data_IF_946959023099
#
_entry.id   IF_946959023099
#
_cell.length_a   1.000
_cell.length_b   1.000
_cell.length_c   1.000
_cell.angle_alpha   90.00
_cell.angle_beta   90.00
_cell.angle_gamma   90.00
#
_symmetry.space_group_name_H-M   'P 1'
#
loop_
_entity.id
_entity.type
_entity.pdbx_description
1 polymer ?
#
# COMPACT_ATOMS: atom_id res chain seq x y z
N UNK A 1 1.89 4.01 -5.21
CA UNK A 1 0.54 3.33 -5.15
C UNK A 1 -0.61 4.03 -4.95
N UNK A 2 -0.74 5.08 -5.18
CA UNK A 2 -1.82 6.22 -5.06
C UNK A 2 -2.37 5.91 -6.77
N UNK A 3 -1.67 6.43 -7.59
CA UNK A 3 -1.74 6.36 -8.80
C UNK A 3 -2.27 4.87 -9.57
N UNK A 4 -1.34 3.91 -8.78
CA UNK A 4 -1.38 2.93 -9.17
C UNK A 4 -2.70 1.90 -8.73
N UNK A 5 -3.45 1.91 -7.88
CA UNK A 5 -4.73 2.05 -7.30
C UNK A 5 -5.92 2.89 -7.67
N UNK A 6 -5.53 4.33 -7.99
CA UNK A 6 -6.32 5.07 -8.68
C UNK A 6 -7.27 6.18 -7.01
N UNK A 7 -6.47 5.46 -6.31
CA UNK A 7 -7.13 6.28 -5.00
C UNK A 7 -5.96 7.30 -4.47
N UNK A 8 -6.81 8.54 -3.41
CA UNK A 8 -6.01 9.68 -3.24
C UNK A 8 -4.72 9.12 -2.10
N UNK A 9 -3.56 10.03 -2.40
CA UNK A 9 -2.36 9.51 -1.38
C UNK A 9 -3.04 9.59 0.33
N UNK A 10 -3.64 10.28 0.74
CA UNK A 10 -4.35 9.98 2.19
C UNK A 10 -5.06 8.74 1.97
N UNK A 11 -5.52 8.54 1.23
CA UNK A 11 -6.50 7.06 1.04
C UNK A 11 -4.91 6.02 1.65
N UNK A 12 -4.49 5.98 0.65
CA UNK A 12 -3.03 4.71 0.58
C UNK A 12 -2.21 5.36 1.91
N UNK A 13 -2.01 6.40 2.21
CA UNK A 13 -1.40 6.34 3.80
C UNK A 13 -2.22 5.83 4.78
N UNK A 14 -3.51 6.20 4.65
CA UNK A 14 -4.26 5.43 5.89
C UNK A 14 -4.23 3.74 5.56
N UNK A 15 -4.06 3.04 4.25
CA UNK A 15 -4.09 2.19 4.15
C UNK A 15 -2.45 1.11 4.98
N UNK A 16 -1.29 2.11 4.98
CA UNK A 16 -0.33 1.84 5.20
C UNK A 16 -0.16 1.99 6.88
N UNK A 17 -0.89 2.77 7.15
CA UNK A 17 -0.94 3.36 8.79
C UNK A 17 -1.82 2.37 9.69
N UNK A 18 -2.85 1.65 9.02
CA UNK A 18 -3.97 0.44 9.16
C UNK A 18 -3.31 -1.03 9.18
N UNK A 19 -2.28 -1.20 8.32
CA UNK A 19 -1.70 -2.48 8.14
C UNK A 19 -2.51 -3.15 7.52
N UNK A 20 -3.38 -2.37 6.38
CA UNK A 20 -4.25 -3.08 5.13
C UNK A 20 -3.44 -3.61 4.48
N UNK A 21 -2.22 -3.05 3.47
CA UNK A 21 -1.62 -3.26 2.77
C UNK A 21 -0.44 -4.52 3.35
N UNK A 22 0.39 -5.47 2.90
CA UNK A 22 1.66 -5.65 3.38
C UNK A 22 2.22 -4.86 2.63
N UNK A 23 3.95 -4.04 3.66
CA UNK A 23 4.76 -3.20 3.43
C UNK A 23 5.77 -3.71 4.59
N UNK A 24 6.86 -3.04 3.85
CA UNK A 24 8.60 -2.81 4.46
C UNK A 24 8.83 -1.38 5.03
N UNK A 25 8.69 -1.09 6.19
CA UNK A 25 8.47 0.16 6.73
C UNK A 25 10.40 -0.06 6.93
N UNK A 26 10.86 0.86 6.14
CA UNK A 26 12.65 1.34 6.16
C UNK A 26 12.73 2.20 6.56
N UNK A 27 12.69 2.62 8.06
CA UNK A 27 13.46 4.07 8.98
C UNK A 27 11.83 4.60 8.57
N UNK A 28 11.93 5.71 7.44
CA UNK A 28 10.89 6.52 7.14
C UNK A 28 9.82 6.28 6.06
N UNK A 29 10.73 5.62 5.42
CA UNK A 29 9.66 5.14 3.98
C UNK A 29 9.37 3.81 4.16
N UNK A 30 8.28 3.67 3.12
CA UNK A 30 7.06 2.30 3.54
C UNK A 30 7.74 1.90 1.68
N UNK A 31 8.11 0.81 1.42
CA UNK A 31 8.46 0.07 0.51
C UNK A 31 7.77 -1.00 0.17
N UNK A 32 6.72 -1.27 -0.57
CA UNK A 32 5.85 -1.82 -0.94
C UNK A 32 5.97 -2.95 -2.08
N UNK A 33 6.38 -3.69 -1.89
CA UNK A 33 6.76 -4.81 -3.37
C UNK A 33 5.28 -4.73 -4.20
N UNK A 34 5.22 -4.94 -5.79
CA UNK A 34 4.50 -5.64 -6.08
C UNK A 34 3.56 -6.72 -6.14
N UNK A 35 4.17 -7.64 -5.63
CA UNK A 35 3.22 -8.95 -5.21
C UNK A 35 2.31 -8.28 -4.20
N UNK A 36 2.75 -7.40 -3.28
CA UNK A 36 1.80 -7.48 -1.97
C UNK A 36 0.77 -6.19 -2.89
N UNK A 37 0.61 -5.62 -3.77
CA UNK A 37 0.04 -5.27 -4.27
C UNK A 37 -1.36 -5.34 -4.83
N UNK A 38 -0.91 -7.06 -5.67
CA UNK A 38 -1.56 -7.94 -6.44
C UNK A 38 -2.13 -8.59 -5.26
N UNK A 39 -1.60 -9.07 -4.25
CA UNK A 39 -2.51 -9.59 -3.12
C UNK A 39 -3.39 -8.77 -2.55
N UNK A 40 -3.35 -7.41 -2.86
CA UNK A 40 -4.22 -6.54 -2.27
C UNK A 40 -5.34 -6.14 -3.28
N UNK A 41 -5.19 -6.23 -4.43
CA UNK A 41 -6.18 -6.11 -5.19
C UNK A 41 -7.04 -7.29 -5.63
N UNK A 42 -6.21 -8.45 -5.51
CA UNK A 42 -7.17 -9.91 -5.39
C UNK A 42 -8.17 -10.00 -4.31
N UNK A 43 -7.92 -9.52 -3.53
CA UNK A 43 -9.06 -9.97 -2.27
C UNK A 43 -9.88 -8.78 -2.16
N UNK A 44 -9.68 -7.86 -3.45
CA UNK A 44 -10.95 -6.64 -3.35
C UNK A 44 -12.28 -7.24 -4.61
#
# INVERSE_FOLDING_TARGET
MSEMLGISTKTAYRLLKNNEVKHFKIGRVYKIPKLHILQYIDVA
#
